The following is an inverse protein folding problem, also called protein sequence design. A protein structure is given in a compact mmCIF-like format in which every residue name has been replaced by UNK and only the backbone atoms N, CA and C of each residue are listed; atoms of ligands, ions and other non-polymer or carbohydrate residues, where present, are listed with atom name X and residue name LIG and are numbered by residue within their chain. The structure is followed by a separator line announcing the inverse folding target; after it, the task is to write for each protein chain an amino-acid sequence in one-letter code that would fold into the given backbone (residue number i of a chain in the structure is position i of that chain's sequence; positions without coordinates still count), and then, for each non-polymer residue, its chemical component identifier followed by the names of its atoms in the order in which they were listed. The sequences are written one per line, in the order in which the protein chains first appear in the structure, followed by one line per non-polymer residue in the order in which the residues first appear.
data_IF_483917172213
#
_entry.id   IF_483917172213
#
_cell.length_a   1.000
_cell.length_b   1.000
_cell.length_c   1.000
_cell.angle_alpha   90.00
_cell.angle_beta   90.00
_cell.angle_gamma   90.00
#
_symmetry.space_group_name_H-M   'P 1'
#
loop_
_entity.id
_entity.type
_entity.pdbx_description
1 polymer ?
#
# COMPACT_ATOMS: atom_id res chain seq x y z
N UNK A 1 -28.51 43.63 -44.02
CA UNK A 1 -27.87 42.30 -42.31
C UNK A 1 -28.90 42.11 -41.79
N UNK A 2 -29.74 41.27 -42.28
CA UNK A 2 -31.15 40.75 -42.09
C UNK A 2 -30.81 39.06 -41.15
N UNK A 3 -31.05 39.06 -40.10
CA UNK A 3 -30.91 38.06 -39.25
C UNK A 3 -31.35 38.33 -37.57
N UNK A 4 -31.75 38.89 -37.32
CA UNK A 4 -32.32 39.55 -35.90
C UNK A 4 -33.46 39.45 -35.10
N UNK A 5 -34.84 38.88 -36.24
CA UNK A 5 -35.96 38.92 -35.95
C UNK A 5 -36.85 37.60 -36.31
N UNK A 6 -35.86 36.35 -35.68
CA UNK A 6 -36.55 35.42 -35.20
C UNK A 6 -36.23 34.30 -33.93
N UNK A 7 -36.80 35.21 -32.91
CA UNK A 7 -36.64 34.90 -31.66
C UNK A 7 -38.37 34.96 -31.13
N UNK A 8 -39.16 34.02 -30.91
CA UNK A 8 -40.44 34.08 -30.19
C UNK A 8 -40.84 34.11 -28.84
N UNK A 9 -41.01 35.17 -28.14
CA UNK A 9 -41.11 35.13 -26.62
C UNK A 9 -41.70 33.41 -25.97
N UNK A 10 -40.43 33.04 -25.28
CA UNK A 10 -40.32 32.00 -24.21
C UNK A 10 -41.83 31.89 -23.45
N UNK A 11 -42.19 30.43 -23.48
CA UNK A 11 -43.50 30.50 -22.24
C UNK A 11 -43.09 30.24 -21.18
N UNK A 12 -44.05 30.64 -20.39
CA UNK A 12 -44.15 30.36 -18.55
C UNK A 12 -43.14 29.51 -17.72
N UNK A 13 -43.03 28.36 -19.14
CA UNK A 13 -42.11 27.19 -18.60
C UNK A 13 -40.70 27.10 -18.13
N UNK A 14 -39.97 28.46 -18.61
CA UNK A 14 -39.15 29.18 -17.67
C UNK A 14 -38.54 29.86 -16.71
N UNK A 15 -39.22 28.85 -15.87
CA UNK A 15 -39.04 29.78 -14.35
C UNK A 15 -38.72 28.31 -13.46
N UNK A 16 -37.59 28.95 -12.55
CA UNK A 16 -36.77 27.61 -12.16
C UNK A 16 -37.85 26.99 -10.62
N UNK A 17 -38.54 25.61 -10.91
CA UNK A 17 -39.51 25.06 -10.03
C UNK A 17 -38.93 24.48 -8.71
N UNK A 18 -39.64 25.50 -7.86
CA UNK A 18 -38.85 25.19 -6.49
C UNK A 18 -39.37 23.86 -5.96
N UNK A 19 -39.25 23.38 -5.05
CA UNK A 19 -38.65 21.33 -4.64
C UNK A 19 -40.51 21.25 -3.69
N UNK A 20 -40.57 20.03 -4.46
CA UNK A 20 -42.28 19.31 -4.03
C UNK A 20 -41.56 18.81 -2.86
N UNK A 21 -42.16 18.74 -1.49
CA UNK A 21 -41.94 17.49 -0.50
C UNK A 21 -43.05 16.61 -1.04
N UNK A 22 -42.47 15.38 -1.54
CA UNK A 22 -43.05 14.34 -1.45
C UNK A 22 -42.84 13.29 0.23
N UNK A 23 -44.31 12.96 0.32
CA UNK A 23 -44.75 12.02 1.31
C UNK A 23 -43.91 10.37 0.97
N UNK A 24 -44.28 9.44 2.12
CA UNK A 24 -43.62 8.01 2.14
C UNK A 24 -44.38 7.28 1.37
N UNK A 25 -45.34 7.48 0.23
CA UNK A 25 -45.95 6.56 -0.39
C UNK A 25 -46.44 6.85 -1.71
N UNK A 26 -45.39 7.14 -2.58
CA UNK A 26 -45.67 7.13 -4.37
C UNK A 26 -44.61 6.12 -4.82
N UNK A 27 -45.30 5.27 -4.87
CA UNK A 27 -44.79 3.75 -5.67
C UNK A 27 -45.36 3.63 -6.98
N UNK A 28 -45.07 3.27 -8.23
CA UNK A 28 -44.71 2.71 -9.61
C UNK A 28 -44.15 2.86 -10.37
N UNK A 29 -43.67 2.18 -11.19
CA UNK A 29 -42.86 0.86 -11.36
C UNK A 29 -41.95 0.69 -12.42
N UNK A 30 -40.79 -0.85 -11.92
CA UNK A 30 -40.22 -1.19 -12.77
C UNK A 30 -39.80 -2.75 -12.47
N UNK A 31 -40.11 -3.69 -13.38
CA UNK A 31 -40.18 -4.91 -13.47
C UNK A 31 -38.96 -5.30 -13.25
N UNK A 32 -38.65 -6.39 -12.41
CA UNK A 32 -37.58 -7.20 -12.58
C UNK A 32 -38.32 -8.80 -12.31
N UNK A 33 -38.86 -9.46 -12.37
CA UNK A 33 -39.25 -11.05 -12.34
C UNK A 33 -38.01 -11.67 -11.50
N UNK A 34 -38.10 -12.26 -10.80
CA UNK A 34 -37.59 -13.72 -9.57
C UNK A 34 -38.79 -14.57 -9.32
N UNK A 35 -39.00 -15.24 -9.83
CA UNK A 35 -39.56 -16.67 -9.52
C UNK A 35 -38.75 -17.33 -8.59
N UNK A 36 -39.26 -17.53 -7.39
CA UNK A 36 -39.15 -18.29 -5.81
C UNK A 36 -39.56 -18.22 -5.02
N UNK A 37 -40.57 -19.02 -4.92
CA UNK A 37 -41.18 -20.39 -3.38
C UNK A 37 -42.38 -20.57 -3.52
N UNK A 38 -42.54 -21.47 -3.70
CA UNK A 38 -43.41 -22.78 -3.14
C UNK A 38 -43.92 -22.28 -1.47
N UNK A 39 -44.94 -22.71 -1.02
CA UNK A 39 -45.55 -22.87 0.37
C UNK A 39 -46.40 -22.22 1.10
N UNK A 40 -47.94 -21.97 0.51
CA UNK A 40 -48.83 -21.28 1.22
C UNK A 40 -48.86 -21.67 2.95
N UNK A 41 -49.57 -20.58 3.79
CA UNK A 41 -50.18 -20.67 4.57
C UNK A 41 -51.58 -19.39 4.61
N UNK A 42 -52.79 -19.51 3.85
CA UNK A 42 -53.45 -18.15 4.38
C UNK A 42 -53.73 -18.00 6.10
N UNK A 43 -53.88 -16.73 6.10
CA UNK A 43 -54.84 -16.12 7.12
C UNK A 43 -54.99 -15.07 8.59
N UNK A 44 -54.52 -14.39 8.86
CA UNK A 44 -55.16 -13.25 9.61
C UNK A 44 -55.10 -11.79 9.96
N UNK A 45 -55.57 -11.14 9.32
CA UNK A 45 -55.30 -9.59 9.76
C UNK A 45 -55.32 -9.35 11.13
N UNK A 46 -53.91 -8.76 10.77
CA UNK A 46 -53.71 -7.63 11.94
C UNK A 46 -52.71 -6.76 11.57
N UNK A 47 -53.35 -5.32 12.00
CA UNK A 47 -52.27 -3.83 10.70
C UNK A 47 -50.89 -4.02 11.50
N UNK A 48 -49.64 -4.44 10.92
CA UNK A 48 -48.52 -4.64 10.59
C UNK A 48 -48.32 -3.76 11.67
N UNK A 49 -47.53 -4.44 13.26
CA UNK A 49 -47.28 -3.75 14.23
C UNK A 49 -46.00 -2.44 13.60
N UNK A 50 -46.22 -1.09 13.98
CA UNK A 50 -45.18 -0.36 13.10
C UNK A 50 -44.07 -0.29 13.61
N UNK A 51 -43.70 -0.46 15.03
CA UNK A 51 -42.66 -1.17 15.66
C UNK A 51 -41.48 -2.20 15.19
N UNK A 52 -42.61 -3.70 14.73
CA UNK A 52 -42.09 -4.61 14.14
C UNK A 52 -41.53 -4.08 12.83
N UNK A 53 -42.29 -3.37 12.18
CA UNK A 53 -41.70 -2.57 10.57
C UNK A 53 -40.58 -1.82 10.95
N UNK A 54 -40.47 -0.80 11.86
CA UNK A 54 -39.39 0.05 12.37
C UNK A 54 -37.91 -1.08 12.69
N UNK A 55 -38.29 -1.79 13.39
CA UNK A 55 -37.14 -2.64 13.67
C UNK A 55 -36.36 -3.23 12.45
N UNK A 56 -37.82 -3.84 11.53
CA UNK A 56 -37.02 -4.59 10.15
C UNK A 56 -36.16 -3.79 9.78
N UNK A 57 -37.13 -2.15 9.61
CA UNK A 57 -35.83 -1.52 8.43
C UNK A 57 -34.74 -0.51 9.28
N UNK A 58 -35.11 -0.43 10.51
CA UNK A 58 -33.24 -0.45 11.26
C UNK A 58 -32.50 -1.64 11.38
N UNK A 59 -33.17 -2.91 11.05
CA UNK A 59 -32.00 -3.55 10.51
C UNK A 59 -31.53 -3.91 9.55
N UNK A 60 -32.17 -3.72 8.55
CA UNK A 60 -32.18 -3.30 7.40
C UNK A 60 -31.17 -2.46 7.07
N UNK A 61 -30.95 -0.97 7.93
CA UNK A 61 -30.27 0.05 7.28
C UNK A 61 -28.72 -0.48 8.21
N UNK A 62 -29.15 -0.75 9.66
CA UNK A 62 -27.93 -1.23 10.17
C UNK A 62 -26.96 -2.36 9.60
N UNK A 63 -27.82 -3.25 8.63
CA UNK A 63 -26.75 -4.13 8.06
C UNK A 63 -26.36 -3.68 6.19
N UNK A 64 -27.09 -2.33 6.28
CA UNK A 64 -26.32 -1.44 4.99
C UNK A 64 -24.94 -0.79 5.39
N UNK A 65 -25.10 -0.08 7.14
CA UNK A 65 -24.03 0.82 7.35
C UNK A 65 -23.67 -0.58 8.52
N UNK A 66 -23.55 -1.89 8.19
CA UNK A 66 -22.23 -2.38 8.77
C UNK A 66 -20.69 -1.72 7.82
N UNK A 67 -19.96 -1.26 8.41
CA UNK A 67 -19.28 -0.40 7.61
C UNK A 67 -18.22 -1.18 6.36
N UNK A 68 -18.09 -0.64 5.46
CA UNK A 68 -17.70 -1.19 3.97
C UNK A 68 -15.78 -0.92 4.80
N UNK A 69 -15.43 0.03 5.83
CA UNK A 69 -14.41 -0.27 6.32
C UNK A 69 -13.91 -1.57 7.37
N UNK A 70 -15.12 -2.73 7.22
CA UNK A 70 -14.41 -4.13 7.56
C UNK A 70 -14.14 -4.96 6.30
N UNK A 71 -14.88 -4.75 5.22
CA UNK A 71 -14.04 -5.21 3.91
C UNK A 71 -13.09 -4.91 3.11
N UNK A 72 -12.96 -3.57 3.73
CA UNK A 72 -11.62 -3.25 3.25
C UNK A 72 -10.02 -3.76 4.02
N UNK A 73 -10.35 -3.73 5.63
CA UNK A 73 -9.64 -4.93 6.24
C UNK A 73 -9.36 -6.14 5.86
N UNK A 74 -10.32 -6.35 5.39
CA UNK A 74 -10.39 -7.79 4.93
C UNK A 74 -10.07 -8.12 3.65
N UNK A 75 -9.77 -7.83 3.06
CA UNK A 75 -9.37 -7.54 1.27
C UNK A 75 -7.80 -7.15 1.60
N UNK A 76 -7.20 -6.62 2.53
CA UNK A 76 -5.77 -6.29 2.45
C UNK A 76 -5.78 -7.72 3.36
N UNK A 77 -5.99 -7.85 4.26
CA UNK A 77 -5.84 -9.61 5.06
C UNK A 77 -5.73 -10.53 4.40
N UNK A 78 -7.16 -10.57 3.49
CA UNK A 78 -7.06 -11.89 2.25
C UNK A 78 -5.61 -11.70 0.86
N UNK A 79 -5.35 -10.92 0.65
CA UNK A 79 -4.34 -10.26 -0.16
C UNK A 79 -2.93 -10.95 0.13
N UNK A 80 -3.17 -10.93 1.57
CA UNK A 80 -1.61 -11.06 2.40
C UNK A 80 -1.56 -12.60 3.04
N UNK A 81 -2.55 -13.01 3.21
CA UNK A 81 -2.80 -14.34 3.92
C UNK A 81 -2.23 -15.41 2.59
N UNK A 82 -2.50 -15.01 0.96
CA UNK A 82 -1.79 -15.46 -0.02
C UNK A 82 -0.09 -15.92 0.01
N UNK A 83 -0.24 -15.01 0.30
CA UNK A 83 1.85 -14.74 0.00
C UNK A 83 2.16 -15.32 1.24
N UNK A 84 1.90 -15.56 2.56
CA UNK A 84 2.45 -16.98 3.45
C UNK A 84 2.79 -18.21 3.56
N UNK A 85 1.76 -18.47 3.07
CA UNK A 85 1.10 -20.17 3.08
C UNK A 85 2.48 -20.55 2.38
N UNK A 86 3.10 -20.45 1.50
CA UNK A 86 3.97 -21.28 0.72
C UNK A 86 5.53 -21.19 1.61
N UNK A 87 5.39 -21.02 2.68
CA UNK A 87 6.98 -21.46 3.44
C UNK A 87 7.41 -22.79 3.13
N UNK A 88 7.11 -23.56 2.71
CA UNK A 88 7.06 -25.40 2.47
C UNK A 88 5.72 -25.71 1.63
N UNK A 89 7.00 -25.43 0.26
CA UNK A 89 7.00 -26.78 -1.36
C UNK A 89 7.84 -26.00 -1.76
N UNK A 90 8.87 -26.68 -2.57
CA UNK A 90 10.03 -26.42 -3.81
C UNK A 90 8.81 -26.43 -5.32
N UNK A 91 8.07 -25.58 -5.61
CA UNK A 91 7.25 -25.63 -6.41
C UNK A 91 7.53 -24.28 -7.31
N UNK A 92 8.24 -24.33 -7.81
CA UNK A 92 9.15 -22.31 -8.44
C UNK A 92 8.40 -22.31 -9.34
N UNK A 93 7.11 -22.36 -9.21
CA UNK A 93 5.92 -21.70 -10.24
C UNK A 93 5.22 -20.67 -10.08
N UNK A 94 4.74 -21.02 -8.99
CA UNK A 94 3.21 -20.37 -8.03
C UNK A 94 3.48 -18.61 -7.54
N UNK A 95 4.35 -18.73 -6.42
CA UNK A 95 5.08 -18.04 -5.95
C UNK A 95 5.19 -16.30 -6.35
N UNK A 96 5.98 -16.46 -7.36
CA UNK A 96 6.39 -15.24 -7.99
C UNK A 96 5.07 -14.61 -8.98
N UNK A 97 4.30 -14.94 -9.42
CA UNK A 97 3.50 -14.30 -9.79
C UNK A 97 2.39 -14.19 -8.97
N UNK A 98 1.78 -14.88 -7.74
CA UNK A 98 1.13 -14.30 -6.44
C UNK A 98 1.98 -12.91 -5.41
N UNK A 99 2.95 -13.27 -5.51
CA UNK A 99 3.81 -12.29 -4.94
C UNK A 99 4.34 -10.73 -5.92
N UNK A 100 3.65 -10.93 -7.10
CA UNK A 100 3.88 -9.94 -7.55
C UNK A 100 2.81 -8.99 -7.77
N UNK A 101 1.70 -10.13 -7.62
CA UNK A 101 0.14 -9.61 -7.79
C UNK A 101 -0.42 -8.87 -5.97
N UNK A 102 -0.21 -9.57 -5.26
CA UNK A 102 -0.46 -9.05 -4.25
C UNK A 102 0.68 -7.34 -3.82
N UNK A 103 1.83 -7.79 -4.17
CA UNK A 103 2.78 -5.72 -4.37
C UNK A 103 1.86 -4.60 -5.37
N UNK A 104 1.43 -5.14 -6.69
CA UNK A 104 0.59 -4.90 -7.48
C UNK A 104 -0.92 -4.31 -6.86
N UNK A 105 -1.39 -4.92 -6.08
CA UNK A 105 -2.50 -4.73 -5.56
C UNK A 105 -2.37 -3.81 -3.86
N UNK A 106 -1.32 -3.75 -3.40
CA UNK A 106 -0.37 -2.78 -2.63
C UNK A 106 -0.72 -1.59 -2.70
N UNK A 107 0.07 -1.31 -4.20
CA UNK A 107 0.29 -0.28 -4.81
C UNK A 107 -0.90 0.45 -5.49
N UNK A 108 -2.12 -0.42 -5.53
CA UNK A 108 -3.15 0.33 -6.06
C UNK A 108 -3.65 0.21 -4.82
N UNK A 109 -4.08 -0.05 -3.60
CA UNK A 109 -4.57 0.21 -2.36
C UNK A 109 -4.26 1.81 -2.02
N UNK A 110 -2.80 1.89 -2.23
CA UNK A 110 -2.32 3.34 -1.80
C UNK A 110 -3.02 4.37 -2.55
N UNK A 111 -3.72 4.30 -3.60
CA UNK A 111 -4.86 5.02 -4.56
C UNK A 111 -6.05 5.57 -4.19
N UNK A 112 -6.51 3.90 -4.15
CA UNK A 112 -7.77 3.64 -4.18
C UNK A 112 -8.04 3.73 -2.43
N UNK A 113 -7.85 3.23 -1.44
CA UNK A 113 -7.64 2.80 -0.08
C UNK A 113 -6.23 3.50 0.72
N UNK A 114 -6.02 4.56 0.23
CA UNK A 114 -4.77 4.74 2.14
C UNK A 114 -5.38 4.90 2.89
N UNK A 115 -6.63 4.70 3.55
CA UNK A 115 -7.20 4.20 5.04
C UNK A 115 -6.20 2.95 5.62
N UNK A 116 -6.48 2.41 4.37
CA UNK A 116 -6.20 0.77 5.01
C UNK A 116 -4.69 0.70 5.67
N UNK A 117 -4.05 1.55 4.49
CA UNK A 117 -2.57 1.28 5.11
C UNK A 117 -2.47 2.16 6.66
N UNK A 118 -2.56 3.48 6.41
CA UNK A 118 -2.16 3.98 7.65
C UNK A 118 -3.05 3.34 8.57
N UNK A 119 -4.14 3.16 8.74
CA UNK A 119 -4.71 2.92 10.06
C UNK A 119 -4.08 0.99 10.36
N UNK A 120 -3.11 0.39 9.58
CA UNK A 120 -2.72 -0.84 9.70
C UNK A 120 -1.30 -0.29 10.30
N UNK A 121 -0.26 0.86 10.13
CA UNK A 121 0.87 1.12 10.43
C UNK A 121 0.91 2.00 11.58
N UNK A 122 -0.19 2.85 11.78
CA UNK A 122 -0.54 3.73 13.16
C UNK A 122 -1.20 2.33 14.46
N UNK A 123 -1.94 1.61 14.03
CA UNK A 123 -2.20 0.13 15.09
C UNK A 123 -0.69 -0.39 15.55
N UNK A 124 0.07 -0.85 14.20
CA UNK A 124 1.07 -1.40 15.07
C UNK A 124 1.97 -0.36 15.79
N UNK A 125 2.05 0.86 15.41
CA UNK A 125 2.96 2.17 16.42
C UNK A 125 2.25 1.76 17.47
N UNK A 126 1.21 1.78 17.91
CA UNK A 126 0.12 2.01 19.20
C UNK A 126 0.36 0.87 19.94
N UNK A 127 0.62 -0.43 19.24
CA UNK A 127 1.07 -1.73 19.83
C UNK A 127 2.39 -1.97 20.05
N UNK A 128 3.18 -1.71 19.14
CA UNK A 128 5.03 -1.15 20.10
C UNK A 128 5.11 -0.24 20.48
N UNK A 129 4.44 0.88 21.07
CA UNK A 129 4.05 1.52 22.40
C UNK A 129 3.58 1.01 23.27
N UNK A 130 2.73 0.50 23.44
CA UNK A 130 2.03 -0.29 24.58
C UNK A 130 3.11 -1.43 24.94
N UNK A 131 3.71 -2.02 24.04
CA UNK A 131 4.42 -2.95 24.94
C UNK A 131 5.67 -2.48 26.58
N UNK A 132 6.00 -1.07 26.19
CA UNK A 132 6.77 -0.52 27.38
C UNK A 132 5.56 -0.58 28.28
N UNK A 133 6.38 -1.11 29.65
CA UNK A 133 6.09 -1.01 31.19
C UNK A 133 5.87 0.64 31.41
N UNK A 134 4.70 1.41 31.58
CA UNK A 134 4.24 2.50 31.61
C UNK A 134 5.20 2.62 33.32
N UNK A 135 5.98 3.54 33.15
CA UNK A 135 7.02 4.15 34.05
C UNK A 135 5.77 5.21 34.85
N UNK A 136 6.04 5.12 36.06
CA UNK A 136 4.99 5.39 37.39
C UNK A 136 5.13 6.63 36.96
N UNK A 137 4.25 7.86 36.75
CA UNK A 137 4.52 9.20 36.51
C UNK A 137 4.47 9.28 34.81
N UNK A 138 4.55 8.74 34.35
CA UNK A 138 4.24 9.30 32.89
C UNK A 138 3.05 8.84 32.79
N UNK A 139 1.93 10.26 32.11
CA UNK A 139 0.88 10.03 31.14
C UNK A 139 0.11 9.39 30.08
N UNK A 140 -0.87 9.15 30.80
CA UNK A 140 -0.78 7.43 29.61
C UNK A 140 -1.75 8.04 28.62
N UNK A 141 -0.99 9.07 27.98
CA UNK A 141 -1.41 9.57 26.59
C UNK A 141 -1.19 8.22 25.78
N UNK A 142 -2.29 8.21 24.22
CA UNK A 142 -1.97 7.82 23.25
C UNK A 142 -0.77 8.06 22.58
N UNK A 143 0.24 7.15 22.71
CA UNK A 143 1.86 6.99 22.05
C UNK A 143 2.25 8.30 20.67
N UNK A 144 2.57 9.11 21.31
CA UNK A 144 2.48 10.60 19.49
C UNK A 144 3.82 9.40 18.90
N UNK A 145 3.58 10.33 17.35
CA UNK A 145 4.53 9.31 16.24
C UNK A 145 6.10 9.60 17.25
N UNK A 146 5.98 11.00 17.36
CA UNK A 146 7.77 11.60 18.14
C UNK A 146 7.79 10.86 19.50
N UNK A 147 7.04 10.49 20.35
CA UNK A 147 7.17 9.62 21.97
C UNK A 147 7.71 8.34 21.49
N UNK A 148 7.26 7.42 20.11
CA UNK A 148 7.57 6.54 19.88
C UNK A 148 8.91 6.37 18.90
N UNK A 149 9.19 7.32 18.07
CA UNK A 149 10.10 7.81 17.68
C UNK A 149 11.72 7.81 18.85
N UNK A 150 11.32 8.77 19.31
CA UNK A 150 12.31 9.27 20.91
C UNK A 150 12.68 7.57 21.29
N UNK A 151 11.49 6.75 21.59
CA UNK A 151 11.55 5.71 23.12
C UNK A 151 11.68 4.32 22.17
N UNK A 152 11.16 3.93 21.17
CA UNK A 152 11.06 2.77 20.42
C UNK A 152 11.57 2.48 19.06
N UNK A 153 11.73 3.39 18.50
CA UNK A 153 12.60 3.05 17.10
C UNK A 153 14.35 2.97 17.34
N UNK A 154 14.29 2.36 16.02
CA UNK A 154 15.77 2.38 16.47
C UNK A 154 16.44 3.26 15.49
N UNK A 155 16.23 4.47 15.14
CA UNK A 155 16.80 5.33 14.54
C UNK A 155 18.00 5.77 15.26
N UNK A 156 18.95 5.12 14.66
CA UNK A 156 20.85 5.51 15.30
C UNK A 156 20.79 7.27 14.87
N UNK A 157 21.81 7.74 15.71
CA UNK A 157 21.80 9.27 15.80
C UNK A 157 22.92 9.82 15.05
N UNK A 158 22.27 9.65 13.71
CA UNK A 158 22.39 10.44 12.09
C UNK A 158 22.09 11.56 12.03
N UNK A 159 22.51 12.73 12.65
CA UNK A 159 21.73 13.80 13.00
C UNK A 159 20.60 14.23 11.69
N UNK A 160 21.19 14.58 10.72
CA UNK A 160 20.16 14.36 9.21
C UNK A 160 18.99 13.79 9.22
N UNK A 161 18.79 12.57 9.40
CA UNK A 161 18.49 11.66 9.13
C UNK A 161 17.12 11.62 10.42
N UNK A 162 17.79 12.17 11.72
CA UNK A 162 16.60 12.22 12.77
C UNK A 162 16.56 13.43 13.05
N UNK A 163 16.84 14.40 12.09
CA UNK A 163 15.94 15.75 11.82
C UNK A 163 14.86 15.32 11.26
N UNK A 164 15.11 14.82 9.75
CA UNK A 164 14.13 14.58 8.77
C UNK A 164 12.50 13.57 9.64
N UNK A 165 13.01 12.57 9.99
CA UNK A 165 12.09 11.52 10.88
C UNK A 165 11.59 12.42 12.07
N UNK A 166 12.01 13.50 12.77
CA UNK A 166 11.37 14.14 13.42
C UNK A 166 10.65 15.04 13.62
N UNK A 167 10.85 15.67 11.84
CA UNK A 167 10.11 16.87 11.17
C UNK A 167 8.40 15.70 10.80
N UNK A 168 9.17 14.84 10.36
CA UNK A 168 7.92 13.88 9.43
C UNK A 168 7.04 13.30 10.86
N UNK A 169 7.34 12.83 11.88
CA UNK A 169 6.84 12.28 12.94
C UNK A 169 6.19 13.60 13.58
N UNK A 170 6.18 14.82 13.38
CA UNK A 170 5.29 15.71 13.43
C UNK A 170 3.78 16.38 12.75
N UNK A 171 4.50 15.99 11.62
CA UNK A 171 3.24 15.96 10.38
C UNK A 171 2.39 14.86 10.83
N UNK A 172 2.53 14.08 11.13
CA UNK A 172 2.05 12.22 11.26
C UNK A 172 1.48 13.00 12.82
N UNK A 173 1.49 13.46 13.80
CA UNK A 173 1.07 13.54 15.32
C UNK A 173 -0.27 15.03 14.77
N UNK A 174 0.24 15.56 13.71
CA UNK A 174 -1.21 16.55 13.50
C UNK A 174 -2.09 15.83 12.62
N UNK A 175 -1.47 14.78 11.71
CA UNK A 175 -2.51 13.95 11.02
C UNK A 175 -3.72 13.47 11.66
N UNK A 176 -2.81 12.64 12.71
CA UNK A 176 -3.66 11.54 13.91
C UNK A 176 -4.76 12.41 14.64
N UNK A 177 -4.31 13.64 14.54
CA UNK A 177 -5.10 14.39 15.46
C UNK A 177 -6.20 15.72 14.55
N UNK A 178 -6.31 15.04 13.01
CA UNK A 178 -7.20 15.67 12.30
C UNK A 178 -6.87 17.14 12.30
N UNK A 179 -5.55 17.44 12.55
CA UNK A 179 -5.37 18.83 12.08
C UNK A 179 -4.70 19.12 11.15
N UNK A 180 -5.29 18.87 9.74
CA UNK A 180 -4.79 19.15 8.23
C UNK A 180 -4.05 20.29 7.90
N UNK A 181 -4.66 21.06 8.19
CA UNK A 181 -3.71 22.81 7.75
C UNK A 181 -2.46 22.92 8.23
N UNK A 182 -2.28 22.51 9.62
CA UNK A 182 -0.86 22.68 10.63
C UNK A 182 0.10 21.83 9.76
N UNK A 183 -0.55 20.36 9.56
CA UNK A 183 0.26 19.49 8.98
C UNK A 183 0.59 19.20 7.39
N UNK A 184 -0.02 20.22 6.74
CA UNK A 184 0.27 20.80 5.26
C UNK A 184 1.17 21.82 5.68
N UNK A 185 1.47 23.11 6.47
CA UNK A 185 2.06 24.09 6.88
C UNK A 185 3.45 23.52 6.87
N UNK A 186 3.51 22.23 7.71
CA UNK A 186 4.79 21.69 8.59
C UNK A 186 5.48 21.31 7.21
N UNK A 187 4.83 20.13 6.27
CA UNK A 187 5.03 19.49 5.27
C UNK A 187 5.87 20.62 4.19
N UNK A 188 4.98 21.90 3.79
CA UNK A 188 5.68 22.37 2.94
C UNK A 188 6.66 23.39 3.72
N UNK A 189 6.91 23.69 5.16
CA UNK A 189 8.04 24.20 5.44
C UNK A 189 9.06 22.86 5.38
N UNK A 190 9.18 21.77 6.03
CA UNK A 190 9.81 20.85 5.62
C UNK A 190 10.60 20.61 4.58
N UNK A 191 9.72 20.58 3.40
CA UNK A 191 10.27 20.58 1.79
C UNK A 191 11.31 21.63 1.67
N UNK A 192 10.96 22.90 2.37
CA UNK A 192 11.75 24.04 2.07
C UNK A 192 13.16 24.26 3.11
N UNK A 193 13.11 23.65 3.91
CA UNK A 193 14.03 23.63 5.07
C UNK A 193 15.13 22.25 4.39
N UNK A 194 14.38 21.70 3.99
CA UNK A 194 14.88 20.40 2.80
C UNK A 194 16.14 20.81 1.95
N UNK A 195 15.31 21.72 0.83
CA UNK A 195 16.19 22.60 -0.23
C UNK A 195 17.29 23.40 0.21
N UNK A 196 16.98 24.46 1.58
CA UNK A 196 17.86 25.22 1.80
C UNK A 196 18.96 24.76 2.38
N UNK A 197 18.81 22.94 3.20
CA UNK A 197 19.95 22.23 3.63
C UNK A 197 21.09 21.69 2.90
N UNK A 198 20.04 21.33 1.59
CA UNK A 198 21.21 20.77 0.16
C UNK A 198 21.34 22.03 -0.45
N UNK A 199 21.47 23.37 -0.48
CA UNK A 199 22.10 24.83 -0.78
C UNK A 199 23.15 25.04 0.44
N UNK A 200 22.90 24.95 1.54
CA UNK A 200 23.93 25.02 2.56
C UNK A 200 24.71 23.84 2.69
N UNK A 201 25.02 23.11 1.95
CA UNK A 201 25.85 22.10 2.14
C UNK A 201 25.70 21.16 2.68
N UNK A 202 24.46 21.03 3.34
CA UNK A 202 24.11 19.93 4.35
C UNK A 202 23.76 20.28 5.93
N UNK A 203 24.36 21.71 5.89
CA UNK A 203 24.19 22.54 7.13
C UNK A 203 22.32 23.00 7.31
N UNK A 204 22.11 22.85 8.92
CA UNK A 204 20.53 22.97 8.99
C UNK A 204 20.26 24.22 9.91
N UNK A 205 21.23 25.45 9.91
CA UNK A 205 21.51 26.20 10.58
C UNK A 205 20.33 27.48 10.77
N UNK A 206 19.76 27.61 8.97
CA UNK A 206 18.92 28.27 8.50
C UNK A 206 17.83 27.33 8.22
N UNK A 207 17.55 26.23 7.96
CA UNK A 207 16.63 25.62 8.01
C UNK A 207 16.06 25.36 9.22
N UNK A 208 17.02 25.33 10.52
CA UNK A 208 16.28 24.56 11.74
C UNK A 208 15.47 25.90 12.07
N UNK A 209 15.37 27.27 11.95
CA UNK A 209 14.70 28.30 12.51
C UNK A 209 13.18 27.85 11.31
N UNK A 210 13.86 28.14 10.14
CA UNK A 210 12.72 27.91 9.16
C UNK A 210 11.69 26.98 9.35
N UNK A 211 11.79 26.30 10.27
CA UNK A 211 11.24 24.95 10.95
C UNK A 211 10.03 25.24 11.98
N UNK A 212 10.26 26.55 12.16
CA UNK A 212 9.48 27.05 13.32
C UNK A 212 9.29 26.52 14.70
N UNK A 213 10.18 25.69 15.01
CA UNK A 213 9.92 24.63 16.21
C UNK A 213 11.40 24.10 16.99
N UNK A 214 11.11 23.84 18.33
CA UNK A 214 12.73 23.28 18.56
C UNK A 214 13.21 21.87 18.02
N UNK A 215 14.78 21.87 17.67
CA UNK A 215 15.41 20.87 17.66
C UNK A 215 15.49 19.37 17.97
N UNK A 216 15.37 18.38 17.47
CA UNK A 216 14.92 16.92 17.84
C UNK A 216 15.89 17.10 19.32
N UNK A 217 15.55 15.80 20.16
CA UNK A 217 16.40 15.98 21.27
C UNK A 217 17.23 14.58 21.24
N UNK A 218 18.77 14.77 20.61
CA UNK A 218 19.50 14.23 20.00
C UNK A 218 20.36 13.57 21.07
N UNK A 219 20.09 13.45 22.31
CA UNK A 219 20.76 12.98 23.40
C UNK A 219 19.86 11.68 23.83
N UNK A 220 18.87 11.58 23.20
CA UNK A 220 17.87 10.53 23.30
C UNK A 220 17.57 9.45 22.43
N UNK A 221 18.21 9.70 21.19
CA UNK A 221 18.77 8.72 20.34
C UNK A 221 20.06 8.13 20.31
N UNK A 222 20.66 8.75 21.27
CA UNK A 222 22.51 8.11 21.28
C UNK A 222 21.81 6.67 22.14
N UNK A 223 21.00 6.61 22.69
CA UNK A 223 20.87 5.14 22.82
C UNK A 223 20.46 4.03 21.94
N UNK A 224 19.90 4.22 20.96
CA UNK A 224 18.95 3.54 20.04
C UNK A 224 20.57 2.74 19.41
N UNK A 225 20.39 1.43 19.67
CA UNK A 225 21.23 1.26 19.12
C UNK A 225 20.35 -0.07 18.14
N UNK A 226 21.19 -0.69 16.83
CA UNK A 226 21.04 -1.21 15.67
C UNK A 226 20.31 -2.90 16.39
N UNK A 227 19.11 -3.19 15.80
CA UNK A 227 18.95 -4.97 16.38
C UNK A 227 19.88 -5.76 16.23
N UNK A 228 20.10 -6.33 17.00
CA UNK A 228 20.50 -7.58 16.68
C UNK A 228 20.07 -8.82 16.18
N UNK A 229 21.36 -9.54 15.73
CA UNK A 229 20.51 -11.09 14.80
C UNK A 229 19.33 -11.55 14.86
N UNK A 230 18.98 -11.83 16.50
CA UNK A 230 18.12 -12.73 17.04
C UNK A 230 16.80 -11.35 16.86
N UNK A 231 16.84 -10.12 17.19
CA UNK A 231 15.79 -9.28 17.08
C UNK A 231 15.21 -9.44 15.29
N UNK A 232 13.61 -8.70 15.42
CA UNK A 232 13.43 -8.16 14.07
C UNK A 232 14.36 -7.07 13.67
N UNK A 233 14.53 -7.61 12.01
CA UNK A 233 15.45 -6.73 11.11
C UNK A 233 14.67 -6.00 10.55
N UNK A 234 13.49 -5.69 10.91
CA UNK A 234 12.42 -4.67 9.68
C UNK A 234 12.04 -3.59 10.95
N UNK A 235 11.42 -2.69 10.50
CA UNK A 235 10.65 -1.73 11.48
C UNK A 235 9.45 -2.61 11.91
N UNK A 236 8.55 -1.78 13.30
CA UNK A 236 7.89 -2.49 13.74
C UNK A 236 6.39 -1.91 13.54
N UNK A 237 6.51 -0.80 12.63
CA UNK A 237 5.76 -0.39 11.94
C UNK A 237 4.93 -0.92 10.76
N UNK A 238 5.75 -1.84 10.34
CA UNK A 238 5.82 -2.64 8.84
C UNK A 238 5.26 -4.02 9.60
N UNK A 239 3.70 -4.59 8.80
CA UNK A 239 3.51 -5.49 8.66
C UNK A 239 4.77 -6.69 8.07
N UNK A 240 4.99 -7.58 8.94
CA UNK A 240 6.19 -8.60 8.57
C UNK A 240 5.47 -9.37 7.11
N UNK A 241 4.48 -9.14 7.01
CA UNK A 241 4.15 -9.62 5.31
C UNK A 241 4.02 -8.45 4.59
N UNK A 242 4.32 -7.63 4.62
CA UNK A 242 5.08 -6.66 3.38
C UNK A 242 6.16 -6.44 3.35
N UNK A 243 6.84 -6.76 5.09
CA UNK A 243 8.15 -6.73 4.59
C UNK A 243 8.80 -8.08 3.80
N UNK A 244 8.21 -9.29 3.74
CA UNK A 244 8.90 -10.43 3.11
C UNK A 244 8.40 -10.24 1.51
N UNK A 245 7.47 -9.56 1.20
CA UNK A 245 6.95 -9.36 -0.12
C UNK A 245 7.70 -7.95 -0.81
N UNK A 246 8.39 -7.22 -0.05
CA UNK A 246 9.48 -6.15 -0.12
C UNK A 246 10.72 -6.80 -0.38
N UNK A 247 11.34 -7.79 0.06
CA UNK A 247 12.57 -8.77 0.20
C UNK A 247 12.48 -9.36 -0.99
N UNK A 248 10.77 -9.93 -1.13
CA UNK A 248 11.10 -10.26 -2.75
C UNK A 248 10.89 -10.20 -3.65
N UNK A 249 10.37 -8.94 -3.73
CA UNK A 249 10.80 -7.93 -5.40
C UNK A 249 12.20 -7.17 -5.45
N UNK A 250 12.96 -7.06 -4.32
CA UNK A 250 14.55 -6.99 -3.92
C UNK A 250 15.01 -7.95 -4.81
N UNK A 251 14.92 -9.01 -4.53
CA UNK A 251 15.46 -10.23 -5.38
C UNK A 251 15.56 -10.84 -6.39
N UNK A 252 14.05 -10.19 -7.12
CA UNK A 252 13.65 -10.12 -8.03
C UNK A 252 14.52 -9.15 -8.87
N UNK A 253 14.50 -8.23 -8.51
CA UNK A 253 15.32 -6.58 -9.29
C UNK A 253 16.94 -6.90 -9.12
N UNK A 254 17.19 -7.67 -8.28
CA UNK A 254 19.03 -8.61 -8.49
C UNK A 254 18.88 -9.12 -9.19
N UNK A 255 18.41 -10.54 -9.32
CA UNK A 255 18.37 -11.72 -10.30
C UNK A 255 18.79 -10.89 -11.57
N UNK A 256 17.37 -9.93 -12.17
CA UNK A 256 17.22 -9.74 -13.15
C UNK A 256 18.43 -8.91 -13.52
N UNK A 257 18.89 -7.98 -12.54
CA UNK A 257 19.92 -7.33 -13.15
C UNK A 257 21.36 -8.39 -13.28
N UNK A 258 21.46 -9.57 -12.21
CA UNK A 258 22.32 -10.37 -12.64
C UNK A 258 22.02 -10.98 -13.70
N UNK A 259 21.29 -11.34 -14.36
CA UNK A 259 20.62 -12.05 -15.56
C UNK A 259 21.49 -11.42 -16.65
N UNK A 260 20.63 -9.52 -16.77
CA UNK A 260 21.67 -8.73 -18.05
C UNK A 260 22.93 -8.52 -17.72
N UNK A 261 23.51 -8.53 -16.59
CA UNK A 261 24.76 -8.55 -16.74
C UNK A 261 25.69 -9.84 -17.33
N UNK A 262 24.92 -10.76 -17.31
CA UNK A 262 25.36 -12.10 -17.99
C UNK A 262 25.16 -12.16 -19.54
N UNK A 263 23.98 -11.33 -19.81
CA UNK A 263 23.64 -11.31 -21.50
C UNK A 263 24.55 -10.34 -21.70
N UNK A 264 24.63 -8.83 -21.17
CA UNK A 264 25.96 -8.23 -21.72
C UNK A 264 26.97 -8.72 -22.09
N UNK A 265 27.31 -9.38 -21.03
CA UNK A 265 28.77 -9.67 -20.66
C UNK A 265 29.06 -10.64 -21.90
N UNK A 266 28.02 -11.71 -22.19
CA UNK A 266 28.42 -12.35 -23.48
C UNK A 266 28.82 -11.63 -24.59
N UNK A 267 30.09 -11.66 -24.94
CA UNK A 267 30.91 -11.65 -25.94
C UNK A 267 30.33 -12.26 -27.14
N UNK A 268 30.14 -11.84 -28.61
CA UNK A 268 29.96 -12.38 -29.82
C UNK A 268 31.19 -13.22 -29.87
N UNK A 269 30.81 -14.90 -30.10
CA UNK A 269 32.17 -15.68 -30.43
C UNK A 269 32.57 -15.31 -31.69
N UNK A 270 34.10 -15.80 -32.24
CA UNK A 270 35.28 -15.01 -32.98
C UNK A 270 34.60 -15.05 -34.08
N UNK A 271 34.14 -13.64 -34.29
CA UNK A 271 34.01 -13.07 -36.02
C UNK A 271 35.13 -14.35 -37.11
N UNK A 272 34.60 -15.21 -37.12
CA UNK A 272 35.08 -15.82 -38.35
C UNK A 272 35.22 -14.70 -39.82
N UNK A 273 36.71 -14.17 -39.94
CA UNK A 273 37.38 -13.26 -40.83
C UNK A 273 36.76 -14.08 -42.26
N UNK A 274 36.01 -13.33 -43.36
CA UNK A 274 35.60 -13.88 -44.92
C UNK A 274 36.77 -13.53 -45.76
N UNK A 275 37.76 -14.16 -46.08
CA UNK A 275 38.91 -14.13 -46.77
C UNK A 275 40.15 -14.96 -46.75
N UNK A 276 40.39 -16.29 -46.65
CA UNK A 276 41.07 -16.78 -47.40
C UNK A 276 40.49 -18.59 -48.02
N UNK A 277 40.52 -17.77 -49.69
CA UNK A 277 39.77 -18.85 -49.83
C UNK A 277 40.84 -19.91 -50.51
N UNK A 278 40.68 -20.97 -50.93
CA UNK A 278 41.22 -22.14 -51.78
C UNK A 278 42.51 -22.77 -51.06
N UNK A 279 42.53 -24.13 -50.41
CA UNK A 279 42.57 -25.20 -51.30
C UNK A 279 42.39 -26.81 -50.45
N UNK A 280 40.58 -27.12 -51.27
CA UNK A 280 40.45 -28.68 -51.40
C UNK A 280 40.92 -29.28 -50.50
N UNK A 281 40.11 -30.28 -49.59
CA UNK A 281 39.81 -31.45 -50.50
C UNK A 281 39.14 -32.12 -49.25
N UNK A 282 37.71 -32.79 -49.34
CA UNK A 282 37.13 -34.00 -49.86
C UNK A 282 36.85 -35.23 -48.63
N UNK A 283 36.12 -35.80 -48.02
CA UNK A 283 34.72 -35.96 -48.73
C UNK A 283 33.83 -36.64 -47.14
N UNK A 284 32.32 -37.31 -47.82
CA UNK A 284 31.35 -37.36 -47.13
C UNK A 284 31.42 -38.74 -46.32
N UNK A 285 30.77 -39.03 -44.85
CA UNK A 285 30.02 -39.95 -44.56
C UNK A 285 30.77 -41.17 -44.81
N UNK A 286 30.62 -42.25 -43.31
CA UNK A 286 30.25 -43.56 -42.76
C UNK A 286 30.15 -43.77 -41.63
N UNK A 287 29.44 -44.53 -40.84
CA UNK A 287 29.09 -45.04 -39.99
C UNK A 287 30.18 -46.25 -39.49
N UNK A 288 30.33 -46.19 -37.95
CA UNK A 288 30.58 -47.57 -37.30
C UNK A 288 30.22 -47.30 -36.16
N UNK A 289 29.65 -48.37 -35.19
CA UNK A 289 29.34 -48.45 -33.68
C UNK A 289 30.24 -49.83 -33.37
N UNK A 290 29.54 -50.28 -32.26
CA UNK A 290 30.90 -50.41 -31.06
C UNK A 290 31.80 -51.32 -30.38
N UNK A 291 32.38 -51.32 -29.25
CA UNK A 291 32.77 -52.41 -28.38
C UNK A 291 33.74 -53.24 -28.64
N UNK A 292 34.93 -53.10 -28.33
CA UNK A 292 35.17 -53.74 -27.19
C UNK A 292 36.36 -54.95 -27.23
N UNK A 293 36.91 -55.80 -26.28
CA UNK A 293 37.43 -55.33 -25.52
C UNK A 293 39.33 -55.90 -25.08
N UNK A 294 39.73 -55.82 -23.88
CA UNK A 294 41.11 -56.58 -23.11
C UNK A 294 41.80 -57.54 -24.11
N UNK A 295 43.49 -57.32 -23.95
CA UNK A 295 44.08 -57.17 -22.63
C UNK A 295 45.51 -57.99 -22.76
N UNK A 296 46.59 -57.01 -22.12
CA UNK A 296 47.52 -57.78 -21.52
C UNK A 296 48.66 -58.49 -22.29
N UNK A 297 49.66 -57.86 -22.44
CA UNK A 297 51.07 -58.50 -21.60
C UNK A 297 52.64 -57.53 -21.16
#
# INVERSE_FOLDING_TARGET
MADLLLSRPGRIEDLPRRPQKQGPLSETEDEEAVDAADGGASGSGEPPDPLKQAVVELTKIAKTLVPKKAEAKTDLENLLSGSLADRGDTSSGGGSRRNSAALAALKRLLKEQPAAIYENIERNLREDFGLRAQVAGEPSGHGTARAWLQTRSRVQNYTNHVRWLWQLSAVWDCLMQGQNEEARARVALLMAAGEQSSIDSGNWLISTVALLEPPPPYQQFSHHTTPAAHECQHSALYDPRWFELFLWQLKEHESYLEARRKLTQRKPGPTVDPGSDAAAQRGPKAKQKPKGPHSEE
#
